data_IF_927680761168
#
_entry.id   IF_927680761168
#
_cell.length_a   1.000
_cell.length_b   1.000
_cell.length_c   1.000
_cell.angle_alpha   90.00
_cell.angle_beta   90.00
_cell.angle_gamma   90.00
#
_symmetry.space_group_name_H-M   'P 1'
#
loop_
_entity.id
_entity.type
_entity.pdbx_description
1 polymer ?
#
# COMPACT_ATOMS: atom_id res chain seq x y z
N UNK A 1 36.32 6.81 82.12
CA UNK A 1 35.57 6.18 82.94
C UNK A 1 35.21 5.01 82.25
N UNK A 2 35.80 3.47 82.61
CA UNK A 2 34.96 2.31 82.80
C UNK A 2 34.59 1.26 81.52
N UNK A 3 35.61 0.43 80.76
CA UNK A 3 35.34 -0.99 81.04
C UNK A 3 34.32 -1.41 80.22
N UNK A 4 34.32 -2.71 79.77
CA UNK A 4 35.42 -4.25 79.43
C UNK A 4 35.32 -4.73 78.44
N UNK A 5 35.79 -5.11 77.39
CA UNK A 5 36.32 -6.81 77.16
C UNK A 5 35.48 -8.05 77.43
N UNK A 6 34.77 -8.64 76.42
CA UNK A 6 35.58 -9.74 76.98
C UNK A 6 35.18 -10.47 75.24
N UNK A 7 36.36 -11.37 74.97
CA UNK A 7 37.11 -12.17 74.23
C UNK A 7 36.11 -13.61 74.21
N UNK A 8 35.97 -14.51 72.84
CA UNK A 8 35.75 -15.87 73.17
C UNK A 8 36.16 -16.32 71.68
N UNK A 9 37.32 -17.28 71.74
CA UNK A 9 37.85 -17.88 70.83
C UNK A 9 37.24 -18.83 70.35
N UNK A 10 37.61 -19.15 68.95
CA UNK A 10 37.95 -20.33 68.26
C UNK A 10 36.75 -21.29 67.75
N UNK A 11 36.57 -21.88 66.61
CA UNK A 11 37.24 -23.40 65.71
C UNK A 11 37.00 -23.17 64.50
N UNK A 12 38.39 -23.40 64.39
CA UNK A 12 38.41 -23.58 62.91
C UNK A 12 37.81 -25.02 62.38
N UNK A 13 36.77 -25.15 61.27
CA UNK A 13 36.51 -26.37 60.58
C UNK A 13 36.78 -26.13 59.01
N UNK A 14 37.69 -26.97 58.67
CA UNK A 14 37.97 -26.92 56.99
C UNK A 14 37.23 -27.96 56.37
N UNK A 15 36.08 -27.30 55.56
CA UNK A 15 35.44 -28.06 54.28
C UNK A 15 35.76 -27.62 53.17
N UNK A 16 36.21 -29.12 52.80
CA UNK A 16 36.81 -28.74 50.77
C UNK A 16 35.52 -29.37 50.48
N UNK A 17 34.92 -28.35 49.74
CA UNK A 17 33.97 -28.24 48.66
C UNK A 17 34.42 -28.62 47.19
N UNK A 18 34.76 -29.45 46.98
CA UNK A 18 34.31 -29.81 45.15
C UNK A 18 33.72 -28.97 44.67
N UNK A 19 34.17 -28.07 43.94
CA UNK A 19 33.40 -27.42 42.69
C UNK A 19 32.69 -28.21 42.08
N UNK A 20 32.04 -28.51 41.92
CA UNK A 20 31.02 -29.02 40.08
C UNK A 20 30.42 -27.48 39.61
N UNK A 21 31.59 -27.94 38.82
CA UNK A 21 30.87 -27.06 37.45
C UNK A 21 30.01 -27.63 36.68
N UNK A 22 28.97 -26.28 37.11
CA UNK A 22 27.59 -26.60 36.21
C UNK A 22 27.80 -25.94 34.62
N UNK A 23 27.81 -26.42 33.47
CA UNK A 23 27.66 -25.26 32.40
C UNK A 23 27.03 -24.31 32.33
N UNK A 24 26.36 -23.70 32.45
CA UNK A 24 25.51 -22.07 32.21
C UNK A 24 25.03 -22.65 30.94
N UNK A 25 24.24 -23.64 30.87
CA UNK A 25 23.49 -24.03 29.45
C UNK A 25 22.20 -22.48 29.44
N UNK A 26 22.76 -21.66 28.00
CA UNK A 26 22.57 -20.49 27.76
C UNK A 26 21.44 -20.89 27.36
N UNK A 27 20.09 -21.21 27.49
CA UNK A 27 18.57 -20.94 26.89
C UNK A 27 18.87 -20.22 26.43
N UNK A 28 19.13 -19.99 24.83
CA UNK A 28 18.46 -19.16 23.97
C UNK A 28 16.99 -18.81 24.31
N UNK A 29 16.46 -17.88 24.39
CA UNK A 29 15.05 -17.53 24.16
C UNK A 29 14.39 -17.79 22.71
N UNK A 30 14.31 -19.40 22.83
CA UNK A 30 13.26 -19.91 21.42
C UNK A 30 12.21 -18.64 20.70
N UNK A 31 12.37 -18.33 20.50
CA UNK A 31 11.56 -17.06 19.74
C UNK A 31 10.18 -17.66 19.75
N UNK A 32 9.14 -17.31 20.27
CA UNK A 32 7.42 -17.73 20.14
C UNK A 32 7.65 -18.64 18.31
N UNK A 33 7.47 -19.96 17.98
CA UNK A 33 7.13 -20.51 17.52
C UNK A 33 5.82 -20.58 17.16
N UNK A 34 4.74 -19.60 17.72
CA UNK A 34 3.55 -19.59 17.08
C UNK A 34 3.37 -18.43 15.91
N UNK A 35 2.01 -18.64 15.04
CA UNK A 35 1.58 -17.58 14.29
C UNK A 35 1.61 -15.83 14.64
N UNK A 36 2.02 -15.70 14.53
CA UNK A 36 1.95 -13.68 14.37
C UNK A 36 0.67 -13.23 14.17
N UNK A 37 -0.26 -12.92 15.33
CA UNK A 37 -1.92 -12.41 15.42
C UNK A 37 -1.96 -11.21 15.79
N UNK A 38 -2.19 -9.93 15.19
CA UNK A 38 -2.86 -8.50 14.99
C UNK A 38 -4.53 -8.99 14.62
N UNK A 39 -4.69 -7.74 15.79
CA UNK A 39 -5.85 -6.99 15.44
C UNK A 39 -6.37 -7.67 17.10
N UNK A 40 -8.03 -7.55 16.96
CA UNK A 40 -8.68 -8.50 17.95
C UNK A 40 -9.62 -7.94 18.03
N UNK A 41 -10.72 -9.56 18.83
CA UNK A 41 -12.36 -9.78 18.20
C UNK A 41 -12.62 -10.22 16.96
N UNK A 42 -13.34 -9.49 16.11
CA UNK A 42 -13.96 -10.32 14.96
C UNK A 42 -12.82 -9.48 13.93
N UNK A 43 -12.08 -8.81 14.02
CA UNK A 43 -11.03 -8.02 13.29
C UNK A 43 -9.59 -8.69 13.63
N UNK A 44 -9.78 -10.46 13.81
CA UNK A 44 -8.05 -11.08 14.00
C UNK A 44 -7.74 -11.89 12.34
N UNK A 45 -6.23 -11.05 12.23
CA UNK A 45 -5.31 -12.06 11.42
C UNK A 45 -4.34 -12.41 12.07
N UNK A 46 -3.71 -14.05 10.88
CA UNK A 46 -2.35 -14.30 11.24
C UNK A 46 -1.67 -13.49 10.03
N UNK A 47 -0.57 -12.35 10.15
CA UNK A 47 0.35 -11.99 9.47
C UNK A 47 1.43 -12.48 9.33
N UNK A 48 1.49 -13.20 7.60
CA UNK A 48 2.39 -13.71 6.99
C UNK A 48 3.44 -12.41 6.28
N UNK A 49 4.48 -11.78 6.60
CA UNK A 49 4.99 -10.76 6.15
C UNK A 49 6.02 -12.17 5.03
N UNK A 50 6.57 -11.07 3.69
CA UNK A 50 7.28 -11.80 2.93
C UNK A 50 6.34 -13.30 2.12
N UNK A 51 5.19 -12.81 2.34
CA UNK A 51 4.22 -14.07 1.50
C UNK A 51 4.97 -14.33 0.00
N UNK A 52 4.63 -13.47 -0.86
CA UNK A 52 5.30 -13.80 -2.16
C UNK A 52 6.79 -13.29 -2.14
N UNK A 53 7.50 -14.62 -2.95
CA UNK A 53 8.54 -14.53 -2.90
C UNK A 53 8.91 -14.89 -4.77
N UNK A 54 9.98 -14.03 -5.13
CA UNK A 54 10.23 -13.85 -5.89
C UNK A 54 11.75 -15.10 -6.63
N UNK A 55 11.35 -15.72 -7.81
CA UNK A 55 12.79 -16.23 -8.25
C UNK A 55 14.28 -15.89 -8.45
N UNK A 56 15.01 -16.51 -7.98
CA UNK A 56 16.37 -15.90 -8.07
C UNK A 56 16.80 -14.94 -9.16
N UNK A 57 16.38 -15.29 -10.40
CA UNK A 57 16.28 -13.97 -11.64
C UNK A 57 15.62 -13.10 -11.17
N UNK A 58 14.75 -12.62 -10.37
CA UNK A 58 14.21 -11.74 -10.11
C UNK A 58 14.63 -10.88 -9.01
N UNK A 59 14.19 -9.85 -8.73
CA UNK A 59 14.72 -8.84 -7.48
C UNK A 59 13.27 -7.99 -7.09
N UNK A 60 12.92 -8.01 -5.80
CA UNK A 60 11.69 -6.82 -6.04
C UNK A 60 12.27 -5.37 -5.69
N UNK A 61 11.66 -4.34 -6.36
CA UNK A 61 12.14 -3.24 -5.70
C UNK A 61 10.94 -2.48 -5.09
N UNK A 62 11.01 -1.21 -5.00
CA UNK A 62 10.02 -0.52 -3.98
C UNK A 62 8.76 -1.19 -4.52
N UNK A 63 7.61 -1.77 -3.74
CA UNK A 63 6.57 -2.33 -4.00
C UNK A 63 5.52 -1.29 -4.18
N UNK A 64 4.20 -0.94 -4.77
CA UNK A 64 3.50 0.43 -5.02
C UNK A 64 2.09 -0.56 -4.35
N UNK A 65 1.64 -1.21 -5.49
CA UNK A 65 0.01 -1.13 -5.56
C UNK A 65 -0.03 -3.33 -5.66
N UNK A 66 -1.22 -2.92 -5.53
CA UNK A 66 -1.57 -4.88 -5.91
C UNK A 66 -3.14 -5.39 -5.82
N UNK A 67 -3.42 -5.98 -6.78
CA UNK A 67 -4.67 -6.41 -7.20
C UNK A 67 -5.19 -8.13 -7.16
N UNK A 68 -6.29 -8.41 -6.46
CA UNK A 68 -6.49 -9.97 -6.66
C UNK A 68 -7.97 -10.27 -7.72
N UNK A 69 -7.69 -10.88 -8.49
CA UNK A 69 -8.68 -11.59 -9.47
C UNK A 69 -9.97 -12.77 -8.82
N UNK A 70 -10.39 -12.61 -9.17
CA UNK A 70 -11.62 -13.81 -8.88
C UNK A 70 -11.27 -15.29 -8.66
N UNK A 71 -10.12 -15.56 -9.47
CA UNK A 71 -9.77 -17.31 -9.00
C UNK A 71 -8.87 -16.85 -7.77
N UNK A 72 -8.41 -15.73 -7.09
CA UNK A 72 -7.41 -15.61 -6.54
C UNK A 72 -6.29 -15.26 -6.68
N UNK A 73 -5.41 -14.88 -7.64
CA UNK A 73 -4.20 -15.01 -8.22
C UNK A 73 -4.34 -13.69 -7.92
N UNK A 74 -2.31 -13.36 -7.08
CA UNK A 74 -2.35 -11.69 -7.05
C UNK A 74 -1.18 -11.16 -7.74
N UNK A 75 -1.87 -9.87 -8.43
CA UNK A 75 -1.11 -8.96 -9.30
C UNK A 75 0.03 -7.84 -8.03
N UNK A 76 1.32 -8.21 -8.40
CA UNK A 76 2.25 -7.01 -7.90
C UNK A 76 2.86 -6.33 -8.61
N UNK A 77 2.54 -5.28 -8.61
CA UNK A 77 3.28 -3.91 -9.33
C UNK A 77 4.01 -3.06 -8.37
N UNK A 78 5.40 -3.01 -8.94
CA UNK A 78 6.45 -2.57 -8.25
C UNK A 78 6.83 -1.00 -9.35
N UNK A 79 7.59 0.11 -8.54
CA UNK A 79 7.83 1.10 -9.29
C UNK A 79 8.70 0.75 -10.71
N UNK A 80 9.58 -0.44 -10.28
CA UNK A 80 11.08 -0.48 -11.22
C UNK A 80 11.63 0.67 -11.26
N UNK A 81 13.09 0.37 -11.88
CA UNK A 81 13.90 1.03 -12.34
C UNK A 81 14.33 1.51 -14.09
N UNK A 82 14.56 2.77 -14.41
CA UNK A 82 14.32 3.11 -15.05
C UNK A 82 15.94 2.23 -16.36
N UNK A 83 16.61 1.83 -15.85
CA UNK A 83 18.02 1.81 -16.76
C UNK A 83 17.81 -0.23 -16.54
N UNK A 84 16.43 -1.19 -15.94
CA UNK A 84 16.29 -1.76 -16.60
C UNK A 84 15.05 -2.20 -17.03
N UNK A 85 15.76 -2.17 -18.56
CA UNK A 85 14.39 -2.08 -19.30
C UNK A 85 13.68 -3.30 -19.79
N UNK A 86 14.36 -4.44 -19.21
CA UNK A 86 13.97 -5.52 -19.84
C UNK A 86 13.46 -6.59 -18.31
N UNK A 87 13.40 -5.93 -17.11
CA UNK A 87 12.97 -6.28 -15.93
C UNK A 87 10.99 -6.18 -15.91
N UNK A 88 10.79 -7.02 -15.40
CA UNK A 88 8.89 -7.05 -15.33
C UNK A 88 9.04 -6.11 -14.32
N UNK A 89 7.81 -5.58 -14.21
CA UNK A 89 7.25 -4.32 -13.17
C UNK A 89 6.08 -5.15 -12.10
N UNK A 90 5.77 -5.83 -12.92
CA UNK A 90 4.20 -6.80 -12.61
C UNK A 90 4.62 -8.25 -12.41
N UNK A 91 4.16 -8.60 -11.10
CA UNK A 91 4.46 -10.30 -10.83
C UNK A 91 3.05 -10.52 -10.21
N UNK A 92 3.09 -11.93 -10.85
CA UNK A 92 1.46 -12.43 -10.42
C UNK A 92 2.11 -13.90 -9.71
N UNK A 93 1.24 -14.23 -8.39
CA UNK A 93 1.75 -15.34 -7.36
C UNK A 93 0.16 -15.41 -7.27
N UNK A 94 0.00 -16.99 -7.19
CA UNK A 94 -1.02 -17.88 -6.81
C UNK A 94 -1.45 -17.49 -5.64
N UNK A 95 -2.49 -18.14 -4.66
CA UNK A 95 -3.41 -18.15 -3.93
C UNK A 95 -2.58 -18.29 -2.58
N UNK A 96 -1.43 -19.41 -3.04
CA UNK A 96 -0.29 -19.76 -1.82
C UNK A 96 0.78 -18.94 -1.56
N UNK A 97 0.84 -17.96 -2.89
CA UNK A 97 2.00 -16.92 -2.60
C UNK A 97 3.21 -17.58 -3.83
N UNK A 98 3.04 -18.91 -4.67
CA UNK A 98 3.59 -19.34 -5.36
C UNK A 98 4.14 -18.43 -6.28
N UNK A 99 5.11 -18.24 -7.27
CA UNK A 99 5.02 -17.42 -8.36
C UNK A 99 4.60 -17.93 -9.67
N UNK A 100 4.19 -17.66 -10.39
CA UNK A 100 3.60 -17.74 -11.29
C UNK A 100 3.97 -17.25 -12.60
N UNK A 101 4.22 -15.80 -13.17
CA UNK A 101 4.62 -14.97 -14.27
C UNK A 101 5.20 -14.04 -14.11
N UNK A 102 5.84 -13.17 -15.02
CA UNK A 102 5.75 -11.65 -14.59
C UNK A 102 6.16 -11.18 -16.15
N UNK A 103 5.42 -10.07 -16.49
CA UNK A 103 5.13 -9.02 -16.99
C UNK A 103 5.59 -7.32 -17.09
N UNK A 104 4.97 -6.85 -18.36
CA UNK A 104 5.10 -5.19 -17.93
C UNK A 104 6.10 -4.67 -17.73
N UNK A 105 7.31 -4.56 -18.72
CA UNK A 105 8.57 -3.76 -18.48
C UNK A 105 8.42 -2.76 -18.92
N UNK A 106 6.93 -2.18 -19.78
CA UNK A 106 6.99 -1.34 -20.49
C UNK A 106 6.53 -0.30 -18.96
N UNK A 107 6.37 -0.46 -18.37
CA UNK A 107 6.15 0.24 -17.09
C UNK A 107 7.38 0.00 -15.75
N UNK A 108 8.62 0.11 -16.41
CA UNK A 108 9.71 0.15 -15.06
C UNK A 108 10.30 1.77 -15.67
N UNK A 109 10.51 1.82 -14.25
CA UNK A 109 10.53 3.09 -13.88
C UNK A 109 9.83 3.86 -13.74
N UNK A 110 8.17 3.68 -13.52
CA UNK A 110 6.98 4.32 -13.04
C UNK A 110 5.93 3.76 -12.50
N UNK A 111 5.92 2.25 -12.58
CA UNK A 111 4.55 0.67 -12.01
C UNK A 111 4.37 1.95 -10.64
N UNK A 112 3.03 1.75 -10.72
CA UNK A 112 2.60 2.25 -9.57
C UNK A 112 1.20 1.72 -9.26
N UNK A 113 -0.21 2.32 -9.94
CA UNK A 113 -1.30 1.63 -9.60
C UNK A 113 -1.60 0.21 -10.69
N UNK A 114 -2.55 -0.78 -9.77
CA UNK A 114 -3.03 -2.21 -10.55
C UNK A 114 -4.10 -2.39 -9.60
N UNK A 115 -5.20 -2.06 -10.61
CA UNK A 115 -6.02 -2.58 -10.81
C UNK A 115 -6.69 -3.90 -11.34
N UNK A 116 -7.76 -4.79 -10.55
CA UNK A 116 -8.70 -6.08 -11.60
C UNK A 116 -10.01 -5.42 -11.67
N UNK A 117 -10.02 -5.55 -12.92
CA UNK A 117 -11.84 -5.20 -12.89
C UNK A 117 -12.51 -6.27 -14.55
N UNK A 118 -13.70 -6.93 -13.44
CA UNK A 118 -14.29 -8.10 -14.16
C UNK A 118 -15.34 -6.69 -15.62
N UNK A 119 -14.99 -7.53 -16.38
CA UNK A 119 -16.44 -6.38 -17.85
C UNK A 119 -16.99 -7.66 -18.22
N UNK A 120 -18.32 -7.92 -18.16
CA UNK A 120 -18.89 -8.99 -18.59
C UNK A 120 -18.46 -10.40 -17.69
N UNK A 121 -18.03 -11.64 -18.87
CA UNK A 121 -17.38 -12.63 -18.23
C UNK A 121 -15.47 -12.54 -18.21
N UNK A 122 -14.89 -11.51 -18.79
CA UNK A 122 -13.76 -11.18 -18.68
C UNK A 122 -13.02 -10.93 -16.74
N UNK A 123 -11.77 -10.33 -16.96
CA UNK A 123 -11.19 -9.73 -16.44
C UNK A 123 -9.76 -9.14 -16.88
N UNK A 124 -9.79 -8.05 -16.59
CA UNK A 124 -8.78 -7.04 -16.88
C UNK A 124 -7.41 -6.46 -16.11
N UNK A 125 -6.34 -6.13 -15.47
CA UNK A 125 -5.79 -5.21 -15.70
C UNK A 125 -5.91 -4.00 -16.24
N UNK A 126 -5.92 -2.90 -15.17
CA UNK A 126 -5.29 -1.41 -15.10
C UNK A 126 -4.34 -0.98 -14.72
N UNK A 127 -3.89 -0.95 -15.37
CA UNK A 127 -2.41 0.01 -14.96
C UNK A 127 -2.04 1.19 -15.41
N UNK A 128 -1.34 1.97 -13.98
CA UNK A 128 -0.65 3.23 -14.40
C UNK A 128 0.65 3.66 -13.80
N UNK A 129 1.32 4.06 -14.08
CA UNK A 129 2.39 4.54 -14.21
C UNK A 129 2.43 5.89 -14.16
N UNK A 130 3.28 6.31 -13.21
CA UNK A 130 4.19 7.89 -13.44
C UNK A 130 5.37 8.30 -13.73
N UNK A 131 6.15 8.82 -12.82
CA UNK A 131 7.41 9.70 -13.22
C UNK A 131 7.97 9.53 -14.75
N UNK A 132 8.49 8.34 -15.26
CA UNK A 132 9.01 8.83 -16.60
C UNK A 132 8.37 7.87 -17.88
N UNK A 133 7.11 7.72 -16.89
CA UNK A 133 6.15 7.18 -17.80
C UNK A 133 4.92 7.46 -18.39
N UNK A 134 4.24 8.00 -17.71
CA UNK A 134 3.25 8.86 -17.19
C UNK A 134 2.39 8.48 -18.20
N UNK A 135 1.73 7.09 -18.12
CA UNK A 135 0.79 6.35 -18.85
C UNK A 135 -0.57 5.67 -18.17
N UNK A 136 -1.31 5.34 -18.61
CA UNK A 136 -2.41 4.30 -17.82
C UNK A 136 -2.69 3.45 -19.23
N UNK A 137 -3.03 2.38 -18.52
CA UNK A 137 -3.31 0.89 -19.54
C UNK A 137 -4.37 -0.01 -19.23
N UNK A 138 -4.94 -0.62 -20.08
CA UNK A 138 -5.89 -1.60 -19.85
C UNK A 138 -4.90 -3.32 -20.39
N UNK A 139 -4.89 -4.12 -19.99
CA UNK A 139 -3.96 -5.09 -20.16
C UNK A 139 -4.86 -6.23 -19.85
N UNK A 140 -4.87 -7.51 -20.67
CA UNK A 140 -5.39 -8.90 -20.04
C UNK A 140 -4.75 -9.22 -18.76
N UNK A 141 -4.93 -10.16 -17.91
CA UNK A 141 -4.86 -10.98 -17.09
C UNK A 141 -3.05 -11.69 -17.57
N UNK A 142 -2.83 -12.64 -18.69
CA UNK A 142 -1.56 -12.88 -19.40
C UNK A 142 -0.41 -11.33 -19.91
N UNK A 143 -1.30 -10.04 -19.63
CA UNK A 143 -0.09 -8.84 -19.68
C UNK A 143 0.02 -8.11 -21.32
N UNK A 144 -1.14 -8.97 -22.23
CA UNK A 144 -1.18 -8.16 -23.44
C UNK A 144 -2.17 -6.86 -23.44
N UNK A 145 -1.35 -5.41 -24.27
CA UNK A 145 -2.06 -4.68 -23.81
C UNK A 145 -3.18 -4.32 -24.57
N UNK A 146 -4.82 -4.45 -24.57
CA UNK A 146 -5.75 -3.64 -24.87
C UNK A 146 -5.84 -2.70 -25.42
N UNK A 147 -5.10 -1.95 -24.39
CA UNK A 147 -5.00 -0.11 -24.79
C UNK A 147 -4.54 0.55 -23.94
N UNK A 148 -3.25 1.36 -24.48
CA UNK A 148 -2.24 2.24 -23.76
C UNK A 148 -2.72 3.72 -24.10
N UNK A 149 -2.81 4.36 -22.66
CA UNK A 149 -3.55 6.01 -23.04
C UNK A 149 -2.27 7.13 -22.26
N UNK A 150 -2.41 7.95 -22.54
CA UNK A 150 -1.75 9.41 -21.39
C UNK A 150 -2.69 10.39 -21.30
N UNK A 151 -1.63 11.91 -20.59
CA UNK A 151 -2.73 12.71 -20.83
C UNK A 151 -3.55 12.97 -21.38
N UNK A 152 -5.02 13.43 -20.77
CA UNK A 152 -6.14 13.82 -21.49
C UNK A 152 -6.05 15.22 -21.89
N UNK A 153 -6.07 15.61 -23.07
CA UNK A 153 -5.54 16.91 -23.88
C UNK A 153 -6.77 17.97 -23.56
N UNK A 154 -7.47 17.08 -23.81
CA UNK A 154 -9.03 17.62 -23.89
C UNK A 154 -9.81 18.16 -22.74
N UNK A 155 -9.33 18.04 -21.69
CA UNK A 155 -9.10 18.20 -20.77
C UNK A 155 -9.15 19.76 -19.99
N UNK A 156 -8.09 20.42 -20.74
CA UNK A 156 -7.47 21.90 -20.85
C UNK A 156 -6.44 21.80 -19.74
N UNK A 157 -6.11 20.65 -19.35
CA UNK A 157 -5.02 20.54 -18.02
C UNK A 157 -3.71 20.61 -18.26
N UNK A 158 -3.20 19.69 -19.22
CA UNK A 158 -2.56 19.31 -19.93
C UNK A 158 -1.91 20.45 -21.02
N UNK A 159 -0.53 20.13 -21.59
CA UNK A 159 -0.10 20.54 -22.53
C UNK A 159 0.46 19.50 -23.54
N UNK A 160 0.32 20.36 -24.66
CA UNK A 160 0.36 19.16 -25.70
C UNK A 160 1.58 18.79 -25.78
N UNK A 161 1.79 17.27 -26.31
CA UNK A 161 2.56 16.97 -26.42
C UNK A 161 2.64 15.63 -25.08
N UNK A 162 2.06 15.69 -24.03
CA UNK A 162 1.93 15.10 -22.86
C UNK A 162 0.64 13.56 -23.26
N UNK A 163 0.22 13.86 -24.49
CA UNK A 163 -0.58 12.86 -24.87
C UNK A 163 -0.21 11.89 -25.34
N UNK A 164 1.64 11.66 -25.58
CA UNK A 164 2.30 10.94 -26.30
C UNK A 164 3.59 10.49 -25.19
N UNK A 165 3.47 9.40 -25.78
CA UNK A 165 4.48 8.02 -25.06
C UNK A 165 6.00 8.91 -25.10
N UNK A 166 7.16 8.60 -24.19
CA UNK A 166 7.64 9.48 -23.84
C UNK A 166 7.82 11.24 -23.51
N UNK A 167 6.47 11.77 -23.41
CA UNK A 167 6.05 13.23 -22.95
C UNK A 167 7.39 13.60 -22.28
N UNK A 168 7.58 15.36 -22.79
CA UNK A 168 8.99 16.21 -22.30
C UNK A 168 8.42 16.28 -20.79
N UNK A 169 9.37 15.98 -20.04
CA UNK A 169 9.36 16.64 -18.30
C UNK A 169 9.19 17.90 -18.89
N UNK A 170 8.58 18.31 -18.15
CA UNK A 170 8.20 19.98 -18.05
C UNK A 170 9.61 20.72 -16.99
N UNK A 171 9.73 21.76 -17.86
CA UNK A 171 10.62 22.79 -16.74
C UNK A 171 10.35 22.99 -15.57
N UNK A 172 11.09 23.08 -14.63
CA UNK A 172 10.84 24.10 -13.35
C UNK A 172 9.86 25.00 -12.90
N UNK A 173 10.02 25.99 -14.61
CA UNK A 173 9.15 26.91 -14.78
C UNK A 173 7.80 27.02 -15.20
N UNK A 174 7.49 25.50 -15.56
CA UNK A 174 6.40 24.92 -15.76
C UNK A 174 5.66 24.45 -15.45
N UNK A 175 6.27 23.76 -14.31
CA UNK A 175 5.45 22.90 -13.44
C UNK A 175 4.24 23.70 -12.37
N UNK A 176 3.13 23.07 -12.90
CA UNK A 176 2.56 23.38 -11.53
C UNK A 176 3.07 23.43 -10.13
N UNK A 177 2.02 24.14 -9.94
CA UNK A 177 2.68 24.60 -7.90
C UNK A 177 2.32 23.59 -7.40
N UNK A 178 1.69 22.75 -7.65
CA UNK A 178 0.78 21.46 -7.20
C UNK A 178 1.84 20.27 -7.30
N UNK A 179 2.33 20.03 -8.23
CA UNK A 179 2.72 18.60 -8.82
C UNK A 179 4.12 18.76 -8.70
N UNK A 180 4.45 17.52 -9.33
CA UNK A 180 6.17 17.44 -9.76
C UNK A 180 5.92 17.72 -11.20
N UNK A 181 5.10 16.84 -11.90
CA UNK A 181 4.83 17.48 -13.56
C UNK A 181 2.96 17.50 -13.78
N UNK A 182 2.84 17.44 -14.62
CA UNK A 182 1.45 17.97 -15.16
C UNK A 182 0.67 16.62 -14.62
N UNK A 183 0.91 15.06 -15.79
CA UNK A 183 0.16 14.47 -15.84
C UNK A 183 1.25 13.11 -15.23
N UNK A 184 0.66 12.43 -13.87
CA UNK A 184 1.29 11.55 -12.97
C UNK A 184 0.29 11.06 -12.37
N UNK A 185 -0.44 9.86 -13.19
CA UNK A 185 -1.54 8.89 -12.82
C UNK A 185 -1.13 8.40 -11.25
N UNK A 186 -1.74 7.99 -10.26
CA UNK A 186 -1.99 7.00 -9.37
C UNK A 186 -2.63 5.50 -9.32
N UNK A 187 -3.99 5.92 -9.03
CA UNK A 187 -4.87 5.19 -9.45
C UNK A 187 -6.04 5.31 -9.67
N UNK A 188 -7.16 3.90 -9.83
CA UNK A 188 -8.22 3.75 -10.75
C UNK A 188 -9.18 3.61 -9.82
N UNK A 189 -10.41 4.20 -10.02
CA UNK A 189 -11.70 3.30 -9.58
C UNK A 189 -13.18 3.30 -10.46
N UNK A 190 -13.30 2.43 -10.49
CA UNK A 190 -14.57 1.81 -11.10
C UNK A 190 -16.06 1.93 -11.03
N UNK A 191 -16.63 2.13 -11.91
CA UNK A 191 -18.08 2.92 -11.90
C UNK A 191 -19.25 1.85 -12.48
N UNK A 192 -19.74 1.33 -11.81
CA UNK A 192 -21.10 0.45 -12.06
C UNK A 192 -21.97 0.36 -13.88
N UNK A 193 -21.84 2.08 -14.72
CA UNK A 193 -21.98 2.14 -15.62
C UNK A 193 -20.82 1.61 -16.38
N UNK A 194 -19.86 1.22 -16.04
CA UNK A 194 -18.65 0.57 -17.01
C UNK A 194 -17.51 1.40 -17.33
N UNK A 195 -18.06 2.76 -17.14
CA UNK A 195 -16.47 3.95 -16.84
C UNK A 195 -15.62 3.74 -15.55
N UNK A 196 -14.38 4.71 -15.47
CA UNK A 196 -13.36 4.44 -14.83
C UNK A 196 -13.29 5.89 -14.35
N UNK A 197 -12.74 6.08 -13.21
CA UNK A 197 -11.87 7.23 -12.46
C UNK A 197 -10.96 7.13 -12.31
N UNK A 198 -10.01 8.05 -12.87
CA UNK A 198 -8.22 7.70 -12.97
C UNK A 198 -7.62 9.13 -12.24
N UNK A 199 -7.49 9.09 -10.80
CA UNK A 199 -6.74 9.74 -10.42
C UNK A 199 -5.17 10.50 -10.44
N UNK A 200 -5.13 11.85 -10.80
CA UNK A 200 -3.46 11.90 -11.45
C UNK A 200 -2.86 12.62 -9.58
N UNK A 201 -2.71 11.89 -9.22
CA UNK A 201 -2.72 12.21 -7.42
C UNK A 201 -1.21 12.35 -7.59
N UNK A 202 -0.46 13.01 -8.29
CA UNK A 202 1.06 13.27 -8.21
C UNK A 202 1.40 14.35 -9.14
N UNK A 203 0.43 14.15 -9.79
CA UNK A 203 0.34 15.51 -10.89
C UNK A 203 -0.10 16.74 -10.89
N UNK A 204 -1.67 17.03 -11.67
CA UNK A 204 -2.47 18.24 -11.59
C UNK A 204 -3.13 17.97 -10.43
N UNK A 205 -3.75 16.68 -9.78
CA UNK A 205 -4.59 16.50 -8.54
C UNK A 205 -6.14 16.63 -8.76
N UNK A 206 -5.98 16.84 -10.27
CA UNK A 206 -7.49 16.02 -10.59
C UNK A 206 -8.13 14.83 -11.07
N UNK A 207 -9.33 14.66 -10.71
CA UNK A 207 -9.91 13.33 -10.86
C UNK A 207 -10.34 13.35 -12.43
N UNK A 208 -9.94 12.46 -13.38
CA UNK A 208 -10.78 12.22 -14.49
C UNK A 208 -11.80 11.34 -14.63
N UNK A 209 -12.40 10.83 -15.74
CA UNK A 209 -13.77 10.30 -15.61
C UNK A 209 -13.87 10.00 -16.90
N UNK A 210 -13.91 8.32 -17.43
CA UNK A 210 -13.19 8.06 -18.62
C UNK A 210 -14.67 7.14 -18.65
N UNK A 211 -15.10 6.92 -19.63
CA UNK A 211 -15.66 5.46 -20.24
C UNK A 211 -15.28 4.36 -20.50
N UNK A 212 -16.12 3.10 -20.80
CA UNK A 212 -15.48 1.84 -20.57
C UNK A 212 -14.35 1.55 -22.01
N UNK A 213 -14.08 2.68 -22.70
CA UNK A 213 -13.36 2.52 -23.99
C UNK A 213 -12.04 3.26 -23.88
N UNK A 214 -12.20 4.13 -22.66
CA UNK A 214 -10.86 4.65 -22.24
C UNK A 214 -11.31 6.34 -22.41
N UNK A 215 -12.14 6.42 -23.29
CA UNK A 215 -12.20 8.30 -23.72
C UNK A 215 -12.45 9.06 -22.68
N UNK A 216 -11.90 10.33 -22.60
CA UNK A 216 -12.11 11.17 -21.13
C UNK A 216 -13.73 11.98 -21.56
N UNK A 217 -14.08 12.45 -20.60
CA UNK A 217 -15.30 12.76 -20.34
C UNK A 217 -15.94 13.79 -19.44
N UNK A 218 -14.79 14.03 -18.56
CA UNK A 218 -14.72 14.89 -18.00
C UNK A 218 -13.50 14.99 -16.52
N UNK A 219 -13.59 15.87 -15.41
CA UNK A 219 -12.76 15.88 -14.65
C UNK A 219 -13.61 16.82 -13.04
N UNK A 220 -12.99 16.31 -12.16
CA UNK A 220 -13.25 16.92 -10.71
C UNK A 220 -12.25 17.17 -9.80
N UNK A 221 -12.28 17.92 -8.73
CA UNK A 221 -11.65 18.17 -7.52
C UNK A 221 -10.50 19.31 -8.10
N UNK A 222 -9.26 19.05 -8.10
CA UNK A 222 -7.78 20.13 -8.39
C UNK A 222 -7.42 20.30 -7.12
N UNK A 223 -6.89 21.36 -7.42
CA UNK A 223 -5.26 21.19 -6.18
C UNK A 223 -6.05 22.55 -5.30
N UNK A 224 -6.53 22.25 -3.90
CA UNK A 224 -6.78 23.09 -3.35
C UNK A 224 -6.46 22.35 -1.46
N UNK A 225 -7.63 23.29 -0.54
CA UNK A 225 -7.40 22.67 0.26
C UNK A 225 -8.81 22.48 0.79
N UNK A 226 -9.46 22.60 0.51
CA UNK A 226 -11.33 23.08 0.81
C UNK A 226 -12.00 21.59 0.07
N UNK A 227 -13.09 21.47 0.48
CA UNK A 227 -13.86 20.38 0.58
C UNK A 227 -14.14 19.96 -1.42
N UNK A 228 -13.71 18.99 -1.51
CA UNK A 228 -13.56 18.85 -2.65
C UNK A 228 -12.28 19.21 -3.63
N UNK A 229 -11.55 19.75 -2.78
CA UNK A 229 -10.68 20.07 -3.66
C UNK A 229 -8.98 19.14 -2.89
N UNK A 230 -8.18 18.61 -3.31
CA UNK A 230 -7.26 18.18 -2.77
C UNK A 230 -5.62 18.40 -3.06
N UNK A 231 -4.40 18.00 -2.16
CA UNK A 231 -3.57 17.78 -2.19
C UNK A 231 -2.73 16.55 -2.17
N UNK A 232 -2.31 15.79 -3.22
CA UNK A 232 -2.05 14.32 -3.59
C UNK A 232 -3.45 13.36 -2.92
N UNK A 233 -4.10 13.68 -3.83
CA UNK A 233 -5.56 12.52 -3.80
C UNK A 233 -4.80 10.92 -4.40
N UNK A 234 -3.82 10.01 -3.83
CA UNK A 234 -3.51 9.21 -4.17
C UNK A 234 -4.09 8.10 -4.64
N UNK A 235 -4.74 7.47 -3.75
CA UNK A 235 -5.64 6.34 -3.56
C UNK A 235 -6.81 6.67 -4.26
N UNK A 236 -8.05 6.51 -5.09
CA UNK A 236 -9.19 6.33 -4.95
C UNK A 236 -9.85 5.07 -4.91
N UNK A 237 -11.45 5.31 -5.21
CA UNK A 237 -12.15 3.95 -4.84
C UNK A 237 -13.61 4.23 -5.12
N UNK A 238 -14.54 3.13 -5.36
CA UNK A 238 -15.68 3.65 -5.67
C UNK A 238 -16.44 2.79 -4.51
N UNK A 239 -16.99 3.14 -3.61
CA UNK A 239 -17.68 2.39 -2.56
C UNK A 239 -18.87 2.02 -2.95
N UNK A 240 -19.31 0.89 -3.09
CA UNK A 240 -20.57 0.00 -3.17
C UNK A 240 -21.16 -0.64 -1.91
N UNK A 241 -20.91 -0.15 -1.19
CA UNK A 241 -21.47 -0.90 0.16
C UNK A 241 -22.95 -0.23 0.77
N UNK A 242 -23.42 0.50 0.13
CA UNK A 242 -24.26 1.41 -0.02
C UNK A 242 -25.10 1.16 -1.56
N UNK A 243 -26.38 1.59 -1.52
CA UNK A 243 -26.97 1.83 -2.83
C UNK A 243 -26.55 3.07 -3.99
N UNK A 244 -26.14 4.13 -3.49
CA UNK A 244 -25.60 5.27 -3.94
C UNK A 244 -23.84 4.53 -3.57
N UNK A 245 -23.15 5.15 -4.95
CA UNK A 245 -21.88 4.60 -5.29
C UNK A 245 -21.25 6.33 -4.42
N UNK A 246 -20.32 6.44 -3.89
CA UNK A 246 -19.76 7.45 -3.55
C UNK A 246 -18.25 6.66 -3.65
N UNK A 247 -17.70 8.05 -4.11
CA UNK A 247 -16.34 8.14 -4.37
C UNK A 247 -15.45 8.20 -2.90
N UNK A 248 -14.45 7.54 -2.74
CA UNK A 248 -13.59 7.79 -1.91
C UNK A 248 -11.97 8.05 -2.15
N UNK A 249 -11.63 9.40 -1.95
CA UNK A 249 -10.25 9.81 -1.96
C UNK A 249 -9.38 9.94 -1.03
N UNK A 250 -8.31 9.17 -0.90
CA UNK A 250 -7.27 9.76 -0.06
C UNK A 250 -6.69 10.70 0.02
N UNK A 251 -6.64 12.02 0.60
CA UNK A 251 -6.18 12.77 0.47
C UNK A 251 -4.63 12.90 1.14
N UNK A 252 -4.05 12.04 0.62
CA UNK A 252 -2.28 11.59 1.46
C UNK A 252 -2.30 13.06 2.32
N UNK A 253 -1.95 14.34 1.26
CA UNK A 253 -0.90 15.30 2.16
C UNK A 253 -1.83 16.20 3.04
N UNK A 254 -3.24 15.85 2.81
CA UNK A 254 -4.11 16.60 4.08
C UNK A 254 -4.22 15.55 5.15
N UNK A 255 -3.82 14.18 5.50
CA UNK A 255 -4.06 13.13 6.05
C UNK A 255 -5.72 13.26 6.15
N UNK A 256 -6.45 12.89 5.40
CA UNK A 256 -7.75 12.67 4.99
C UNK A 256 -8.20 11.97 4.14
N UNK A 257 -9.39 11.45 4.65
CA UNK A 257 -10.11 10.86 3.61
C UNK A 257 -11.58 11.48 3.54
N UNK A 258 -11.77 12.05 1.58
CA UNK A 258 -13.06 12.72 1.55
C UNK A 258 -13.96 11.66 0.75
N UNK A 259 -15.29 12.07 0.84
CA UNK A 259 -16.37 11.47 0.53
C UNK A 259 -16.61 12.18 -0.54
N UNK A 260 -17.42 11.85 -2.06
CA UNK A 260 -17.85 12.47 -2.75
C UNK A 260 -19.05 11.84 -3.96
N UNK A 261 -19.99 12.84 -4.19
CA UNK A 261 -20.52 11.95 -5.67
C UNK A 261 -20.01 11.86 -6.40
N UNK A 262 -20.46 11.24 -7.13
CA UNK A 262 -19.90 10.84 -8.95
C UNK A 262 -19.70 11.88 -9.69
N UNK A 263 -20.19 13.12 -9.63
CA UNK A 263 -19.68 14.05 -9.77
C UNK A 263 -18.90 15.36 -8.84
N UNK A 264 -18.14 14.71 -7.68
CA UNK A 264 -17.61 15.43 -7.50
C UNK A 264 -17.59 16.37 -6.12
N UNK A 265 -18.91 16.63 -6.26
CA UNK A 265 -19.54 17.66 -4.75
C UNK A 265 -19.36 16.56 -3.81
N UNK A 266 -18.14 17.16 -2.75
CA UNK A 266 -18.26 16.88 -1.35
C UNK A 266 -19.43 16.23 -0.45
N UNK A 267 -19.20 15.44 0.65
CA UNK A 267 -20.00 14.87 1.20
C UNK A 267 -20.05 14.71 2.47
N UNK A 268 -18.83 13.74 2.67
CA UNK A 268 -17.80 13.99 4.07
C UNK A 268 -16.68 14.02 3.97
N UNK A 269 -15.98 14.42 4.97
CA UNK A 269 -14.73 14.10 5.22
C UNK A 269 -14.19 13.75 6.99
N UNK A 270 -12.97 12.51 6.93
CA UNK A 270 -12.70 12.09 8.22
C UNK A 270 -11.55 12.52 7.83
N UNK A 271 -10.59 12.87 9.46
CA UNK A 271 -9.43 13.24 9.33
C UNK A 271 -8.76 11.95 10.66
N UNK A 272 -7.46 12.07 10.65
CA UNK A 272 -6.81 11.34 11.59
C UNK A 272 -5.98 10.12 10.78
N UNK A 273 -6.03 10.37 9.48
CA UNK A 273 -4.63 9.19 9.14
C UNK A 273 -3.85 9.44 8.92
N UNK A 274 -2.99 8.59 9.29
CA UNK A 274 -1.28 8.95 8.52
C UNK A 274 -0.94 8.47 6.84
N UNK A 275 -1.36 9.89 5.89
CA UNK A 275 -0.95 9.94 4.86
C UNK A 275 -1.98 8.53 4.26
N UNK A 276 -2.70 8.40 4.36
CA UNK A 276 -3.61 7.39 3.54
C UNK A 276 -3.29 7.13 2.10
N UNK A 277 -3.10 5.57 2.14
CA UNK A 277 -2.59 5.67 0.06
C UNK A 277 -3.74 5.16 -0.72
N UNK A 278 -4.32 4.37 -0.04
CA UNK A 278 -5.36 3.71 -1.30
C UNK A 278 -6.56 3.59 -0.05
N UNK A 279 -7.46 2.49 -0.96
CA UNK A 279 -8.78 2.15 -0.18
C UNK A 279 -9.30 1.04 -0.88
N UNK A 280 -10.42 0.11 -0.49
CA UNK A 280 -10.85 -1.44 -0.81
C UNK A 280 -11.57 -1.79 0.21
N UNK A 281 -13.01 -2.59 -0.51
CA UNK A 281 -13.95 -2.77 0.16
C UNK A 281 -13.98 -4.16 0.47
N UNK A 282 -14.87 -4.83 1.10
CA UNK A 282 -15.28 -6.25 2.01
C UNK A 282 -16.23 -6.11 2.21
N UNK A 283 -17.62 -6.77 2.12
CA UNK A 283 -18.56 -6.81 2.44
C UNK A 283 -19.41 -5.17 3.28
N UNK A 284 -19.36 -4.68 4.76
CA UNK A 284 -19.47 -3.62 5.67
C UNK A 284 -18.09 -2.89 5.54
N UNK A 285 -16.97 -3.60 5.62
CA UNK A 285 -15.98 -2.79 5.95
C UNK A 285 -15.11 -1.95 4.70
N UNK A 286 -14.83 -1.05 5.11
CA UNK A 286 -14.05 0.22 4.18
C UNK A 286 -12.05 -0.03 4.75
N UNK A 287 -11.60 -0.66 4.05
CA UNK A 287 -10.04 -0.41 4.31
C UNK A 287 -9.09 0.64 3.64
N UNK A 288 -8.43 1.12 4.83
CA UNK A 288 -7.61 2.46 4.28
C UNK A 288 -6.12 1.99 4.60
N UNK A 289 -4.77 1.52 4.10
CA UNK A 289 -3.55 1.32 4.20
C UNK A 289 -3.00 2.98 4.65
N UNK A 290 -2.15 3.08 5.72
CA UNK A 290 -1.75 4.49 6.00
C UNK A 290 0.11 4.10 5.68
N UNK A 291 0.49 5.34 5.00
CA UNK A 291 2.09 5.09 4.66
C UNK A 291 2.65 5.08 6.50
N UNK A 292 1.91 5.91 7.39
CA UNK A 292 2.48 5.84 8.27
C UNK A 292 1.79 4.92 9.32
N UNK A 293 2.82 3.41 8.69
CA UNK A 293 2.54 2.32 9.40
C UNK A 293 1.59 1.44 9.83
N UNK A 294 0.22 1.80 9.45
CA UNK A 294 -0.53 0.81 9.89
C UNK A 294 -1.48 0.65 8.40
N UNK A 295 -2.78 -0.38 8.95
CA UNK A 295 -3.78 -0.04 8.21
C UNK A 295 -5.05 -0.05 8.95
N UNK A 296 -5.69 1.04 8.63
CA UNK A 296 -7.39 1.35 9.45
C UNK A 296 -8.55 0.25 8.66
N UNK A 297 -9.33 -0.01 8.95
CA UNK A 297 -10.68 -0.74 9.12
C UNK A 297 -11.66 0.13 9.78
N UNK A 298 -12.45 0.35 8.81
CA UNK A 298 -13.49 1.39 9.00
C UNK A 298 -14.96 0.19 9.15
N UNK A 299 -15.94 0.69 9.50
CA UNK A 299 -17.49 0.11 9.35
C UNK A 299 -18.33 0.42 8.37
N UNK A 300 -19.56 0.43 8.01
CA UNK A 300 -20.49 0.44 7.11
C UNK A 300 -20.94 2.25 7.90
N UNK A 301 -21.20 2.63 8.68
CA UNK A 301 -20.91 4.63 9.46
C UNK A 301 -19.81 5.30 8.87
N UNK A 302 -18.42 4.37 8.51
CA UNK A 302 -16.80 4.92 8.87
C UNK A 302 -16.85 5.45 9.70
N UNK A 303 -16.44 4.96 10.68
CA UNK A 303 -16.10 4.53 11.92
C UNK A 303 -14.76 3.43 12.19
N UNK A 304 -13.47 4.13 12.23
CA UNK A 304 -12.83 3.25 12.63
C UNK A 304 -12.88 2.14 13.84
N UNK A 305 -12.99 1.12 12.72
CA UNK A 305 -13.31 -0.14 13.85
C UNK A 305 -12.09 -0.75 14.79
N UNK A 306 -10.68 -1.33 13.27
CA UNK A 306 -9.32 -1.33 13.77
C UNK A 306 -8.46 -0.08 13.22
N UNK A 307 -7.02 -1.26 13.68
CA UNK A 307 -5.99 -0.80 13.54
C UNK A 307 -4.61 -1.70 13.31
N UNK A 308 -4.68 -2.60 12.20
CA UNK A 308 -3.62 -3.57 11.62
C UNK A 308 -2.44 -3.01 12.16
N UNK A 309 -1.63 -3.53 12.64
CA UNK A 309 -0.10 -3.89 12.26
C UNK A 309 0.81 -2.49 12.63
N UNK A 310 -0.29 -1.64 13.81
CA UNK A 310 0.31 -0.29 13.91
C UNK A 310 1.73 -0.03 14.32
N UNK A 311 2.40 0.42 13.97
CA UNK A 311 4.10 0.89 14.45
C UNK A 311 4.14 2.49 14.33
N UNK A 312 3.25 3.34 13.97
CA UNK A 312 3.20 4.48 14.19
C UNK A 312 4.52 5.26 15.10
N UNK A 313 4.38 4.73 16.20
CA UNK A 313 5.65 5.38 17.08
C UNK A 313 7.08 5.00 16.92
N UNK A 314 7.38 3.68 16.65
CA UNK A 314 8.76 3.26 15.91
C UNK A 314 9.19 3.92 14.68
N UNK A 315 8.32 3.81 13.35
CA UNK A 315 8.41 4.23 11.81
C UNK A 315 8.39 6.02 11.76
N UNK A 316 7.17 6.79 12.60
CA UNK A 316 7.10 8.05 12.51
C UNK A 316 8.00 8.93 13.73
N UNK A 317 7.49 8.43 14.60
CA UNK A 317 7.42 9.23 15.81
C UNK A 317 9.30 9.01 16.28
N UNK A 318 9.60 7.92 16.61
CA UNK A 318 10.81 7.60 17.06
C UNK A 318 12.08 7.50 15.82
N UNK A 319 11.41 6.90 14.58
CA UNK A 319 12.29 7.21 13.05
C UNK A 319 13.05 5.74 13.67
N UNK A 320 12.70 4.73 14.33
CA UNK A 320 13.84 3.71 14.64
C UNK A 320 13.77 2.63 13.66
N UNK A 321 12.67 2.35 13.32
CA UNK A 321 12.55 1.39 11.67
C UNK A 321 12.19 2.43 10.52
N UNK A 322 12.88 1.78 9.78
CA UNK A 322 13.83 2.36 8.24
C UNK A 322 13.07 1.49 7.30
N UNK A 323 12.45 1.62 6.00
CA UNK A 323 12.20 1.37 5.06
C UNK A 323 13.44 1.00 3.66
N UNK A 324 14.70 1.48 4.49
CA UNK A 324 15.49 0.75 3.95
C UNK A 324 16.39 -0.40 4.30
N UNK A 325 16.12 -0.34 5.49
CA UNK A 325 17.00 -1.48 6.34
C UNK A 325 15.72 -2.78 7.02
N UNK A 326 15.77 -3.87 6.26
CA UNK A 326 14.82 -4.92 6.77
C UNK A 326 14.80 -5.57 8.20
N UNK A 327 16.01 -5.19 8.63
CA UNK A 327 16.83 -5.97 9.56
C UNK A 327 15.97 -4.94 10.84
N UNK A 328 15.05 -3.80 10.54
CA UNK A 328 14.44 -3.39 11.63
C UNK A 328 13.07 -3.18 11.83
N UNK A 329 12.47 -4.25 10.88
CA UNK A 329 11.23 -4.42 10.70
C UNK A 329 10.89 -5.67 12.11
N UNK A 330 9.25 -5.62 12.28
CA UNK A 330 8.97 -6.25 13.16
C UNK A 330 7.79 -7.45 12.64
N UNK A 331 7.51 -8.69 13.21
CA UNK A 331 7.00 -9.61 12.55
C UNK A 331 4.98 -8.92 13.60
N UNK A 332 4.22 -8.76 12.63
CA UNK A 332 2.87 -8.14 12.81
C UNK A 332 2.99 -6.85 12.84
N UNK A 333 3.99 -6.18 12.55
CA UNK A 333 4.14 -4.36 12.22
C UNK A 333 4.46 -4.27 10.77
N UNK A 334 3.56 -3.40 10.20
CA UNK A 334 4.01 -2.94 8.92
C UNK A 334 4.81 -1.27 8.85
N UNK A 335 5.34 -0.95 8.25
CA UNK A 335 6.70 0.11 8.13
C UNK A 335 5.55 1.44 7.40
N UNK A 336 5.48 0.92 5.41
CA UNK A 336 4.86 2.22 5.06
C UNK A 336 4.18 1.18 3.77
N UNK A 337 2.92 0.52 4.30
CA UNK A 337 1.55 0.09 3.61
C UNK A 337 1.35 1.68 2.64
N UNK A 338 1.79 0.95 1.38
CA UNK A 338 1.24 1.96 0.37
C UNK A 338 0.06 1.55 -0.47
N UNK A 339 -0.72 0.22 -0.35
CA UNK A 339 -1.71 -0.15 -1.10
C UNK A 339 -1.88 -1.63 0.10
N UNK A 340 -2.96 -1.71 -0.04
CA UNK A 340 -3.70 -3.21 0.31
C UNK A 340 -5.06 -3.21 -0.38
N UNK A 341 -5.30 -4.82 -0.42
CA UNK A 341 -6.45 -5.15 -0.90
C UNK A 341 -7.29 -6.59 -0.10
N UNK A 342 -8.47 -6.56 -0.33
CA UNK A 342 -8.86 -7.85 0.25
C UNK A 342 -9.15 -8.85 -1.12
N UNK A 343 -8.94 -10.29 -0.48
CA UNK A 343 -9.45 -11.00 -1.19
C UNK A 343 -11.29 -11.52 -1.43
N UNK A 344 -11.34 -12.29 -2.52
CA UNK A 344 -12.86 -12.50 -2.02
C UNK A 344 -13.50 -13.26 -0.90
N UNK A 345 -12.52 -14.12 0.14
CA UNK A 345 -12.62 -14.93 1.48
C UNK A 345 -12.53 -13.19 2.32
N UNK A 346 -12.04 -12.37 2.15
CA UNK A 346 -11.57 -11.95 3.09
C UNK A 346 -10.14 -11.76 4.19
N UNK A 347 -9.23 -12.36 3.08
CA UNK A 347 -7.98 -12.46 3.60
C UNK A 347 -6.90 -10.68 2.70
N UNK A 348 -6.23 -10.14 3.56
CA UNK A 348 -6.14 -8.85 3.01
C UNK A 348 -4.01 -9.06 2.80
N UNK A 349 -3.93 -8.75 1.61
CA UNK A 349 -2.92 -8.81 0.67
C UNK A 349 -2.03 -7.21 0.76
N UNK A 350 -1.38 -7.08 1.55
CA UNK A 350 -0.64 -5.29 1.46
C UNK A 350 0.66 -5.52 0.86
N UNK A 351 0.92 -4.29 -0.08
CA UNK A 351 2.28 -4.21 -0.50
C UNK A 351 2.68 -2.81 0.17
N UNK A 352 4.04 -3.05 0.46
CA UNK A 352 4.75 -1.79 1.58
C UNK A 352 5.71 -1.07 0.38
N UNK A 353 5.60 0.30 0.40
CA UNK A 353 6.53 0.94 -0.06
C UNK A 353 7.92 1.26 0.51
N UNK A 354 8.82 -0.02 0.70
CA UNK A 354 9.97 -0.18 1.14
C UNK A 354 11.12 -0.60 0.07
N UNK A 355 12.66 -0.53 0.37
CA UNK A 355 13.24 -0.45 -0.53
C UNK A 355 13.42 -2.02 -1.30
N UNK A 356 13.30 -3.22 -0.92
CA UNK A 356 13.44 -4.08 -1.32
C UNK A 356 12.10 -4.76 -1.72
N UNK A 357 10.83 -3.90 -1.13
CA UNK A 357 9.64 -4.55 -1.60
C UNK A 357 9.34 -5.44 -0.41
N UNK A 358 7.98 -5.31 0.01
CA UNK A 358 7.51 -6.47 0.91
C UNK A 358 6.31 -6.81 0.45
N UNK A 359 5.26 -7.85 0.32
CA UNK A 359 4.14 -8.39 0.05
C UNK A 359 3.81 -9.42 1.44
N UNK A 360 2.68 -9.13 2.07
CA UNK A 360 2.32 -9.28 3.30
C UNK A 360 0.60 -9.73 2.75
N UNK A 361 0.83 -10.89 3.19
CA UNK A 361 -0.92 -11.52 3.33
C UNK A 361 -1.36 -11.94 5.29
N UNK A 362 -2.13 -11.26 5.57
CA UNK A 362 -2.89 -11.11 6.03
C UNK A 362 -4.48 -12.32 6.37
N UNK A 363 -4.05 -13.58 6.51
CA UNK A 363 -4.87 -14.34 6.72
C UNK A 363 -6.11 -14.24 7.84
N UNK A 364 -7.56 -14.37 7.38
CA UNK A 364 -8.74 -13.65 8.38
C UNK A 364 -8.62 -15.13 9.18
N UNK A 365 -8.87 -14.97 10.65
CA UNK A 365 -9.13 -16.03 11.64
C UNK A 365 -10.76 -16.39 12.10
N UNK A 366 -11.28 -14.93 12.17
CA UNK A 366 -12.67 -15.20 12.27
C UNK A 366 -13.46 -14.37 11.60
#
# INVERSE_FOLDING_TARGET
MHIQNTTRRSFLSAACTTGLFFPNLLLGKKGSSGPTIIGSGKYRFEALHDWAKLPDKYSWQTTHNLAVDQAGFVYVIHEGRKHLTNHPSIFVFDPNGKFVRAFGSQFQGGGHGIEVRREGNEEYLYVCAYQNIKAFAKLTLSGEVVWEKYAPIESGVYKEGEDKKGSVRLSSKDRPRWGRDAFLPTNFAFLRDGGFLLSDGYGSFWIHRYDKEGNWLSKFGGPGKGKGTFKTPHGIWVDHRNRKEVVVICDRAHHTVQFLDLEGKHLRTIDGFGLPANADTWKDLLMIPELHARISLLDESNNVVARLGDDVDNVVTHKKVSRRNSKSWKAGKFVHPHDACFSPQGDIFVAEWVQSGRISKLKRIS
#
